data_IF_778829443277
#
_entry.id   IF_778829443277
#
_cell.length_a   1.000
_cell.length_b   1.000
_cell.length_c   1.000
_cell.angle_alpha   90.00
_cell.angle_beta   90.00
_cell.angle_gamma   90.00
#
_symmetry.space_group_name_H-M   'P 1'
#
loop_
_entity.id
_entity.type
_entity.pdbx_description
1 polymer ?
#
# COMPACT_ATOMS: atom_id res chain seq x y z
N UNK A 1 -12.98 -4.67 30.06
CA UNK A 1 -11.39 -4.88 29.82
C UNK A 1 -10.99 -4.23 28.69
N UNK A 2 -10.64 -3.41 28.47
CA UNK A 2 -9.75 -3.33 27.03
C UNK A 2 -8.70 -4.10 26.87
N UNK A 3 -8.76 -4.16 25.56
CA UNK A 3 -7.42 -5.14 24.93
C UNK A 3 -6.22 -5.28 25.26
N UNK A 4 -5.40 -5.55 25.56
CA UNK A 4 -3.84 -4.95 25.40
C UNK A 4 -3.62 -4.46 24.01
N UNK A 5 -2.61 -3.60 24.04
CA UNK A 5 -2.20 -3.11 23.06
C UNK A 5 -1.32 -4.07 21.86
N UNK A 6 -1.02 -4.92 22.44
CA UNK A 6 -0.46 -5.95 22.14
C UNK A 6 -1.82 -6.79 20.89
N UNK A 7 -2.92 -6.97 21.72
CA UNK A 7 -4.13 -7.65 21.03
C UNK A 7 -4.67 -6.56 19.82
N UNK A 8 -4.52 -5.55 20.33
CA UNK A 8 -5.07 -4.28 19.02
C UNK A 8 -3.75 -4.39 18.07
N UNK A 9 -2.76 -4.51 17.73
CA UNK A 9 -1.59 -4.87 16.91
C UNK A 9 -1.78 -6.00 15.86
N UNK A 10 -2.13 -7.36 17.00
CA UNK A 10 -2.68 -8.27 16.35
C UNK A 10 -3.90 -8.61 15.47
N UNK A 11 -4.65 -7.76 16.04
CA UNK A 11 -5.58 -7.52 15.01
C UNK A 11 -5.99 -6.70 14.02
N UNK A 12 -5.12 -5.81 14.42
CA UNK A 12 -4.81 -5.04 12.88
C UNK A 12 -4.33 -5.74 11.86
N UNK A 13 -3.52 -6.30 12.47
CA UNK A 13 -2.61 -7.15 11.09
C UNK A 13 -3.58 -8.16 10.02
N UNK A 14 -4.72 -8.65 10.68
CA UNK A 14 -5.56 -9.48 10.04
C UNK A 14 -5.89 -8.83 9.06
N UNK A 15 -6.18 -7.33 8.89
CA UNK A 15 -6.50 -6.66 7.63
C UNK A 15 -6.15 -7.24 6.40
N UNK A 16 -4.83 -7.83 6.50
CA UNK A 16 -3.85 -8.11 5.29
C UNK A 16 -4.71 -9.36 4.74
N UNK A 17 -4.80 -8.94 3.11
CA UNK A 17 -5.02 -10.60 2.58
C UNK A 17 -3.45 -11.84 2.83
N UNK A 18 -4.24 -12.76 3.28
CA UNK A 18 -3.92 -13.88 3.80
C UNK A 18 -3.22 -13.89 4.98
N UNK A 19 -3.39 -13.09 5.79
CA UNK A 19 -3.05 -12.73 7.22
C UNK A 19 -3.89 -13.32 7.93
N UNK A 20 -4.22 -15.04 8.46
CA UNK A 20 -5.19 -15.29 9.73
C UNK A 20 -5.00 -14.54 10.86
N UNK A 21 -5.52 -14.88 12.12
CA UNK A 21 -4.99 -14.98 13.63
C UNK A 21 -3.99 -16.04 14.19
N UNK A 22 -3.47 -16.78 13.44
CA UNK A 22 -1.75 -17.23 13.61
C UNK A 22 -0.79 -16.73 13.45
N UNK A 23 -1.07 -16.12 12.25
CA UNK A 23 -0.12 -15.63 11.54
C UNK A 23 0.14 -14.14 11.76
N UNK A 24 -1.10 -13.50 12.33
CA UNK A 24 -0.81 -12.35 12.97
C UNK A 24 0.00 -12.02 14.35
N UNK A 25 -0.49 -13.03 15.14
CA UNK A 25 0.05 -13.18 15.85
C UNK A 25 1.54 -13.49 15.97
N UNK A 26 2.01 -14.50 15.55
CA UNK A 26 3.61 -14.85 15.03
C UNK A 26 3.95 -13.19 14.54
N UNK A 27 3.93 -12.60 13.60
CA UNK A 27 4.41 -11.30 13.16
C UNK A 27 4.26 -10.04 14.03
N UNK A 28 3.43 -10.02 15.37
CA UNK A 28 3.31 -9.05 16.00
C UNK A 28 4.35 -9.06 17.04
N UNK A 29 4.28 -10.36 17.53
CA UNK A 29 5.98 -11.07 18.39
C UNK A 29 7.34 -11.05 17.64
N UNK A 30 6.80 -11.22 16.38
CA UNK A 30 8.59 -11.03 15.72
C UNK A 30 9.05 -9.44 15.38
N UNK A 31 7.94 -8.65 15.28
CA UNK A 31 7.89 -7.16 15.33
C UNK A 31 8.57 -6.62 16.53
N UNK A 32 7.67 -6.77 17.28
CA UNK A 32 8.33 -6.08 18.90
C UNK A 32 9.20 -6.87 19.62
N UNK A 33 9.59 -8.08 19.23
CA UNK A 33 10.72 -8.72 20.02
C UNK A 33 12.10 -8.67 19.21
N UNK A 34 12.19 -8.94 17.84
CA UNK A 34 13.43 -8.75 17.26
C UNK A 34 13.51 -8.59 16.11
N UNK A 35 12.71 -7.57 15.80
CA UNK A 35 12.81 -6.20 14.79
C UNK A 35 12.10 -4.65 14.62
N UNK A 36 12.02 -4.30 16.41
CA UNK A 36 11.47 -3.22 16.57
C UNK A 36 11.01 -2.08 15.34
N UNK A 37 12.76 -1.58 15.08
CA UNK A 37 13.03 -0.85 14.09
C UNK A 37 12.23 -0.81 12.95
N UNK A 38 12.01 -1.93 12.26
CA UNK A 38 11.35 -2.33 11.31
C UNK A 38 9.73 -1.87 11.51
N UNK A 39 9.03 -2.46 12.84
CA UNK A 39 7.97 -2.16 13.26
C UNK A 39 7.67 -0.48 13.02
N UNK A 40 8.53 0.16 13.32
CA UNK A 40 8.46 1.49 13.67
C UNK A 40 8.55 2.23 12.42
N UNK A 41 9.33 1.52 11.15
CA UNK A 41 9.01 1.85 10.06
C UNK A 41 8.00 1.88 9.29
N UNK A 42 7.39 0.47 9.54
CA UNK A 42 6.08 -0.01 8.72
C UNK A 42 5.14 0.95 9.47
N UNK A 43 4.92 1.53 10.43
CA UNK A 43 4.21 2.30 10.83
C UNK A 43 4.33 3.63 10.40
N UNK A 44 5.06 3.93 10.52
CA UNK A 44 4.94 5.51 9.35
C UNK A 44 5.11 5.49 8.17
N UNK A 45 5.72 4.54 7.09
CA UNK A 45 5.12 4.26 6.09
C UNK A 45 3.82 4.12 5.31
N UNK A 46 3.43 3.59 6.63
CA UNK A 46 1.61 3.04 6.42
C UNK A 46 0.92 4.83 6.77
N UNK A 47 1.51 5.01 7.53
CA UNK A 47 0.59 6.44 7.84
C UNK A 47 1.15 7.23 6.59
N UNK A 48 2.23 7.55 6.11
CA UNK A 48 2.69 8.59 5.42
C UNK A 48 1.80 8.40 4.00
N UNK A 49 2.02 6.84 3.28
CA UNK A 49 1.37 6.93 2.17
C UNK A 49 -0.28 6.88 2.47
N UNK A 50 -0.86 6.80 3.44
CA UNK A 50 -2.38 7.11 3.68
C UNK A 50 -2.61 8.65 3.64
N UNK A 51 -1.79 9.47 3.78
CA UNK A 51 -1.77 10.69 4.12
C UNK A 51 -1.17 11.76 2.24
N UNK A 52 -0.46 11.12 1.69
CA UNK A 52 0.43 11.31 0.40
C UNK A 52 -0.46 10.87 -0.99
N UNK A 53 -0.88 9.18 -0.32
CA UNK A 53 -0.93 8.90 -1.64
C UNK A 53 -2.60 9.40 -2.20
N UNK A 54 -2.64 9.88 -3.71
CA UNK A 54 -3.79 9.65 -4.40
C UNK A 54 -4.25 9.29 -5.25
N UNK A 55 -5.62 9.27 -5.74
CA UNK A 55 -5.81 8.69 -7.49
C UNK A 55 -5.65 10.27 -8.27
N UNK A 56 -4.87 9.09 -9.35
CA UNK A 56 -4.36 10.33 -11.03
C UNK A 56 -5.97 10.68 -11.59
N UNK A 57 -6.29 11.67 -11.74
CA UNK A 57 -7.62 12.83 -12.05
C UNK A 57 -7.85 11.85 -13.34
N UNK A 58 -7.20 11.59 -14.28
CA UNK A 58 -6.94 10.96 -15.36
C UNK A 58 -6.87 9.49 -15.55
N UNK A 59 -6.55 8.64 -14.63
CA UNK A 59 -6.04 7.24 -15.20
C UNK A 59 -6.39 6.41 -13.92
N UNK A 60 -6.68 7.11 -12.63
CA UNK A 60 -6.87 6.61 -11.33
C UNK A 60 -5.92 5.52 -10.59
N UNK A 61 -5.00 5.62 -11.07
CA UNK A 61 -3.82 5.11 -10.56
C UNK A 61 -3.02 6.06 -9.66
N UNK A 62 -2.25 5.16 -8.47
CA UNK A 62 -1.91 5.75 -7.42
C UNK A 62 -0.56 7.04 -7.35
N UNK A 63 -0.61 8.21 -7.28
CA UNK A 63 -0.16 9.35 -6.90
C UNK A 63 0.04 10.06 -6.21
N UNK A 64 0.77 10.65 -6.01
CA UNK A 64 0.83 11.74 -4.89
C UNK A 64 0.59 13.24 -5.63
N UNK A 65 0.31 13.58 -7.08
CA UNK A 65 0.27 14.25 -7.75
C UNK A 65 -1.28 14.02 -8.42
N UNK A 66 -1.77 15.59 -8.78
CA UNK A 66 -2.69 15.39 -9.13
C UNK A 66 -2.80 14.92 -10.76
N UNK A 67 -1.89 14.36 -11.32
CA UNK A 67 -1.93 14.30 -12.54
C UNK A 67 -0.50 13.20 -12.49
N UNK A 68 -0.63 11.82 -12.53
CA UNK A 68 0.71 11.11 -12.35
C UNK A 68 1.27 11.38 -13.87
N UNK A 69 2.70 11.00 -13.49
CA UNK A 69 3.82 10.95 -14.30
C UNK A 69 3.62 10.41 -15.63
N UNK A 70 3.22 9.09 -16.06
CA UNK A 70 2.16 8.42 -17.05
C UNK A 70 1.33 9.51 -18.03
N UNK A 71 0.26 10.12 -17.26
CA UNK A 71 -0.73 10.83 -18.28
C UNK A 71 0.03 12.25 -18.34
N UNK A 72 0.76 12.95 -17.28
CA UNK A 72 1.48 14.00 -17.55
C UNK A 72 2.87 14.03 -18.96
N UNK A 73 3.17 12.74 -19.06
CA UNK A 73 4.22 12.49 -20.22
C UNK A 73 4.09 12.98 -21.66
N UNK A 74 4.42 13.75 -22.32
CA UNK A 74 4.67 14.21 -23.49
C UNK A 74 4.79 12.87 -24.53
N UNK A 75 5.30 12.16 -24.37
CA UNK A 75 5.79 10.80 -25.61
C UNK A 75 4.82 9.71 -25.79
N UNK A 76 4.03 10.05 -24.82
CA UNK A 76 2.08 9.10 -25.13
C UNK A 76 1.85 9.64 -25.83
N UNK A 77 1.33 8.32 -26.67
CA UNK A 77 0.29 8.76 -27.68
C UNK A 77 -1.49 9.29 -27.04
N UNK A 78 -1.66 10.17 -27.24
CA UNK A 78 -2.71 10.61 -26.24
C UNK A 78 -4.26 10.44 -26.84
N UNK A 79 -4.23 9.21 -28.06
CA UNK A 79 -5.09 8.95 -28.43
C UNK A 79 -5.52 7.33 -28.83
N UNK A 80 -4.28 6.78 -27.76
CA UNK A 80 -4.63 4.94 -27.43
C UNK A 80 -4.70 5.45 -25.83
N UNK A 81 -5.70 4.61 -25.25
CA UNK A 81 -6.30 3.99 -24.24
C UNK A 81 -5.72 2.68 -23.75
N UNK A 82 -5.27 1.85 -23.11
CA UNK A 82 -5.06 0.89 -22.46
C UNK A 82 -5.93 0.88 -21.25
N UNK A 83 -6.80 0.01 -21.22
CA UNK A 83 -8.01 -0.11 -19.78
C UNK A 83 -7.52 -1.38 -19.31
N UNK A 84 -7.23 -1.11 -17.84
CA UNK A 84 -6.96 -2.20 -16.80
C UNK A 84 -7.63 -2.19 -15.74
N UNK A 85 -7.64 -3.46 -14.91
CA UNK A 85 -8.81 -3.26 -13.92
C UNK A 85 -8.25 -3.08 -12.62
N UNK A 86 -6.88 -3.06 -12.51
CA UNK A 86 -6.37 -2.73 -11.08
C UNK A 86 -4.99 -1.72 -12.04
N UNK A 87 -4.35 -1.24 -10.63
CA UNK A 87 -3.80 -0.01 -10.64
C UNK A 87 -2.23 -1.30 -10.86
N UNK A 88 -2.61 -2.33 -10.15
CA UNK A 88 -1.17 -3.48 -10.04
C UNK A 88 -1.26 -3.87 -11.38
N UNK A 89 -1.95 -4.25 -12.63
CA UNK A 89 -2.12 -4.23 -13.61
C UNK A 89 -1.26 -3.36 -14.65
N UNK A 90 -1.52 -2.21 -14.46
CA UNK A 90 -0.87 -1.26 -15.21
C UNK A 90 0.81 -1.37 -14.94
N UNK A 91 1.43 -1.33 -13.63
CA UNK A 91 2.55 -1.85 -13.70
C UNK A 91 3.35 -2.92 -13.87
N UNK A 92 2.78 -3.85 -14.35
CA UNK A 92 2.98 -4.75 -15.45
C UNK A 92 3.41 -4.58 -16.78
N UNK A 93 2.75 -3.88 -17.31
CA UNK A 93 2.33 -3.73 -18.63
C UNK A 93 3.20 -2.86 -18.97
N UNK A 94 3.65 -1.75 -18.12
CA UNK A 94 5.18 -0.81 -18.38
C UNK A 94 6.34 -1.48 -18.41
N UNK A 95 6.16 -2.54 -17.96
CA UNK A 95 7.45 -3.23 -17.82
C UNK A 95 8.12 -4.15 -19.52
N UNK A 96 7.24 -3.92 -20.42
CA UNK A 96 7.62 -4.57 -21.30
C UNK A 96 7.66 -4.06 -22.73
#
# INVERSE_FOLDING_TARGET
>A
MQPSSLDELIDALRCLPGVGPKSAQRMAYHLLQRDQRGAGRLARAMGHALEVLRHCDRCNTFTEEAVCQRCASPRRDASLLCVVEMPADLAMIEQT
#
